data_IF_423040931203
#
_entry.id   IF_423040931203
#
_cell.length_a   1.000
_cell.length_b   1.000
_cell.length_c   1.000
_cell.angle_alpha   90.00
_cell.angle_beta   90.00
_cell.angle_gamma   90.00
#
_symmetry.space_group_name_H-M   'P 1'
#
loop_
_entity.id
_entity.type
_entity.pdbx_description
1 polymer ?
#
# COMPACT_ATOMS: atom_id res chain seq x y z
N UNK A 1 -4.11 -5.85 -9.05
CA UNK A 1 -2.97 -5.22 -8.90
C UNK A 1 -1.41 -5.81 -8.22
N UNK A 2 -2.16 -6.04 -6.81
CA UNK A 2 -0.98 -6.04 -6.29
C UNK A 2 -0.70 -7.54 -6.35
N UNK A 3 -1.53 -8.42 -6.74
CA UNK A 3 -1.14 -10.22 -6.03
C UNK A 3 -0.03 -10.79 -7.58
N UNK A 4 -0.54 -10.14 -8.74
CA UNK A 4 -0.38 -10.85 -10.21
C UNK A 4 1.21 -9.67 -10.72
N UNK A 5 1.04 -8.43 -10.26
CA UNK A 5 2.65 -7.60 -10.75
C UNK A 5 2.94 -6.64 -9.47
N UNK A 6 3.02 -7.27 -8.05
CA UNK A 6 3.88 -6.88 -7.27
C UNK A 6 3.64 -5.00 -7.28
N UNK A 7 2.93 -3.91 -7.41
CA UNK A 7 2.68 -2.86 -7.59
C UNK A 7 1.98 -2.34 -6.15
N UNK A 8 3.53 -2.59 -4.72
CA UNK A 8 2.86 -2.33 -4.05
C UNK A 8 2.49 -0.79 -3.62
N UNK A 9 3.63 -0.01 -4.63
CA UNK A 9 3.86 1.58 -3.97
C UNK A 9 2.13 2.05 -4.98
N UNK A 10 1.59 1.04 -6.07
CA UNK A 10 0.53 1.81 -6.64
C UNK A 10 -0.82 1.64 -5.49
N UNK A 11 -0.56 0.64 -4.53
CA UNK A 11 -1.86 0.23 -3.61
C UNK A 11 -1.91 1.10 -2.56
N UNK A 12 -0.75 1.63 -2.22
CA UNK A 12 -0.47 2.57 -1.49
C UNK A 12 -0.72 4.13 -1.32
N UNK A 13 -1.01 4.63 -3.03
CA UNK A 13 -1.67 5.70 -3.35
C UNK A 13 -2.76 5.64 -3.29
N UNK A 14 -3.51 4.39 -3.42
CA UNK A 14 -4.96 3.72 -2.85
C UNK A 14 -5.61 4.23 -1.83
N UNK A 15 -4.79 3.22 -0.81
CA UNK A 15 -4.48 4.01 0.37
C UNK A 15 -4.64 5.64 1.25
N UNK A 16 -3.83 6.20 0.44
CA UNK A 16 -3.94 7.44 0.50
C UNK A 16 -5.27 8.22 0.13
N UNK A 17 -5.76 7.90 -0.83
CA UNK A 17 -6.82 7.99 -1.39
C UNK A 17 -8.02 7.85 -0.88
N UNK A 18 -8.50 6.80 -0.11
CA UNK A 18 -9.48 6.23 1.10
C UNK A 18 -9.31 7.46 1.85
N UNK A 19 -7.87 7.49 2.51
CA UNK A 19 -7.84 8.18 3.87
C UNK A 19 -8.34 9.88 3.72
N UNK A 20 -7.30 10.58 2.73
CA UNK A 20 -8.11 11.51 1.99
C UNK A 20 -9.94 11.71 2.06
N UNK A 21 -10.83 10.58 1.55
CA UNK A 21 -12.01 10.31 1.58
C UNK A 21 -12.51 10.76 3.41
N UNK A 22 -11.98 9.81 3.89
CA UNK A 22 -12.03 9.59 5.22
C UNK A 22 -11.73 10.74 6.04
N UNK A 23 -10.51 11.69 5.67
CA UNK A 23 -10.75 12.77 6.35
C UNK A 23 -11.29 14.28 5.62
N UNK A 24 -12.05 13.99 4.55
CA UNK A 24 -13.37 14.78 3.84
C UNK A 24 -14.51 14.82 4.77
N UNK A 25 -15.00 13.76 5.09
CA UNK A 25 -16.36 13.19 5.39
C UNK A 25 -16.28 12.99 6.91
N UNK A 26 -15.38 13.08 7.38
CA UNK A 26 -15.32 13.07 9.21
C UNK A 26 -16.06 14.17 9.66
N UNK A 27 -17.66 13.62 10.32
CA UNK A 27 -18.01 14.80 10.77
C UNK A 27 -19.03 15.41 9.89
N UNK A 28 -19.48 14.96 8.70
CA UNK A 28 -20.44 15.43 8.05
C UNK A 28 -21.72 14.08 7.28
N UNK A 29 -20.49 13.12 7.34
CA UNK A 29 -21.10 12.14 6.34
C UNK A 29 -20.53 10.62 7.39
N UNK A 30 -21.04 10.10 8.09
CA UNK A 30 -20.29 9.15 9.05
C UNK A 30 -20.30 7.76 8.11
N UNK A 31 -21.55 7.71 7.33
CA UNK A 31 -21.07 6.32 6.64
C UNK A 31 -20.17 6.41 5.71
N UNK A 32 -20.18 7.25 4.75
CA UNK A 32 -19.24 7.63 4.12
C UNK A 32 -17.70 7.01 4.82
N UNK A 33 -17.27 8.04 6.03
CA UNK A 33 -16.04 7.98 6.37
C UNK A 33 -15.95 6.78 7.20
N UNK A 34 -17.17 5.81 7.03
CA UNK A 34 -16.67 4.76 8.48
C UNK A 34 -16.52 3.49 6.98
N UNK A 35 -17.17 3.49 5.71
CA UNK A 35 -16.99 2.96 4.39
C UNK A 35 -15.45 3.42 4.41
N UNK A 36 -14.98 4.32 4.24
CA UNK A 36 -13.66 4.84 3.40
C UNK A 36 -12.29 4.17 4.38
N UNK A 37 -12.40 4.35 6.17
CA UNK A 37 -11.68 4.02 6.84
C UNK A 37 -11.31 2.33 7.05
N UNK A 38 -13.15 1.47 6.60
CA UNK A 38 -12.89 0.29 6.68
C UNK A 38 -12.09 -0.46 5.41
N UNK A 39 -12.04 0.70 4.15
CA UNK A 39 -10.93 0.31 2.77
C UNK A 39 -9.55 0.61 3.19
N UNK A 40 -9.57 1.58 3.70
CA UNK A 40 -8.04 1.64 4.03
C UNK A 40 -7.68 0.92 5.09
N UNK A 41 -8.11 -0.04 6.01
CA UNK A 41 -7.76 -0.79 6.74
C UNK A 41 -7.32 -2.35 5.62
N UNK A 42 -8.42 -2.63 4.79
CA UNK A 42 -8.57 -4.06 4.68
C UNK A 42 -7.43 -3.62 3.78
N UNK A 43 -7.32 -2.82 2.79
CA UNK A 43 -6.28 -2.67 1.67
C UNK A 43 -4.83 -2.56 2.66
N UNK A 44 -4.50 -1.76 3.20
CA UNK A 44 -3.44 -1.96 3.95
C UNK A 44 -2.91 -3.12 4.90
N UNK A 45 -3.49 -4.35 4.90
CA UNK A 45 -3.14 -5.15 5.62
C UNK A 45 -3.04 -6.47 4.21
N UNK A 46 -3.79 -5.96 3.15
CA UNK A 46 -3.39 -6.82 1.81
C UNK A 46 -1.64 -6.43 1.78
N UNK A 47 -1.56 -5.26 1.40
CA UNK A 47 -0.61 -4.43 1.00
C UNK A 47 0.43 -5.42 2.28
N UNK A 48 0.45 -5.46 3.37
CA UNK A 48 1.58 -5.94 4.26
C UNK A 48 2.28 -6.94 4.37
N UNK A 49 0.76 -7.99 4.50
CA UNK A 49 0.84 -9.56 4.38
C UNK A 49 1.56 -9.40 2.49
N UNK A 50 1.21 -8.70 1.36
CA UNK A 50 1.96 -9.46 0.71
C UNK A 50 3.38 -8.51 0.11
N UNK A 51 3.84 -7.18 1.20
CA UNK A 51 5.08 -7.41 1.50
C UNK A 51 6.09 -8.08 2.00
N UNK A 52 5.24 -8.67 2.90
CA UNK A 52 6.19 -9.82 3.94
C UNK A 52 6.51 -11.17 2.82
N UNK A 53 5.22 -11.82 2.05
CA UNK A 53 5.00 -13.03 1.28
C UNK A 53 6.47 -12.67 -0.14
N UNK A 54 6.65 -11.35 -0.34
CA UNK A 54 7.01 -10.80 -1.69
C UNK A 54 8.23 -10.12 -1.24
N UNK A 55 9.05 -9.92 0.49
CA UNK A 55 10.11 -9.53 0.82
C UNK A 55 11.23 -9.74 -0.12
N UNK A 56 11.49 -11.01 -0.56
CA UNK A 56 12.75 -11.31 -1.30
C UNK A 56 13.16 -10.87 -2.54
N UNK A 57 11.97 -10.03 -3.27
CA UNK A 57 11.72 -9.53 -4.51
C UNK A 57 11.89 -8.04 -4.07
N UNK A 58 12.62 -7.62 -3.21
CA UNK A 58 12.87 -5.57 -2.96
C UNK A 58 13.71 -5.41 -3.77
N UNK A 59 13.24 -4.27 -4.47
CA UNK A 59 13.84 -3.44 -4.92
C UNK A 59 15.34 -3.31 -4.12
N UNK A 60 15.08 -2.59 -2.92
CA UNK A 60 16.17 -2.42 -2.16
C UNK A 60 17.09 -3.54 -2.27
N UNK A 61 17.00 -4.85 -2.46
CA UNK A 61 18.09 -6.10 -2.58
C UNK A 61 18.55 -6.15 -3.82
N UNK A 62 18.01 -5.79 -4.57
CA UNK A 62 17.98 -5.91 -6.48
C UNK A 62 19.45 -4.50 -6.58
N UNK A 63 18.92 -3.32 -5.62
CA UNK A 63 19.63 -2.30 -5.83
C UNK A 63 20.98 -1.89 -5.48
N UNK A 64 21.12 -3.18 -4.12
CA UNK A 64 22.19 -3.53 -3.57
C UNK A 64 23.30 -4.45 -4.02
N UNK A 65 22.48 -5.62 -4.80
CA UNK A 65 22.94 -6.20 -5.48
C UNK A 65 24.11 -5.67 -6.61
N UNK A 66 23.50 -4.93 -7.51
CA UNK A 66 23.89 -4.19 -8.71
C UNK A 66 25.12 -2.64 -8.23
N UNK A 67 24.89 -2.15 -7.11
CA UNK A 67 25.81 -1.12 -5.92
C UNK A 67 27.11 -2.49 -5.84
N UNK A 68 27.35 -3.63 -5.16
CA UNK A 68 28.30 -4.11 -5.04
C UNK A 68 28.77 -4.94 -6.02
N UNK A 69 28.58 -5.20 -7.50
CA UNK A 69 29.06 -5.71 -8.69
C UNK A 69 29.96 -4.39 -9.38
N UNK A 70 30.16 -3.13 -9.05
CA UNK A 70 30.26 -1.80 -9.88
C UNK A 70 31.80 -1.60 -8.93
N UNK A 71 31.42 -1.79 -7.37
CA UNK A 71 32.99 -1.60 -6.87
C UNK A 71 33.86 -2.94 -6.72
#
# INVERSE_FOLDING_TARGET
MIWKRNMREFALVGVWALFAIFIRHNGSNMYIAYAAITGVIILFVAITIHAMKNHETNPFKKLKERLREKN
#
